data_IF_132713733133
#
_entry.id   IF_132713733133
#
_cell.length_a   1.000
_cell.length_b   1.000
_cell.length_c   1.000
_cell.angle_alpha   90.00
_cell.angle_beta   90.00
_cell.angle_gamma   90.00
#
_symmetry.space_group_name_H-M   'P 1'
#
loop_
_entity.id
_entity.type
_entity.pdbx_description
1 polymer ?
#
# COMPACT_ATOMS: atom_id res chain seq x y z
N UNK A 1 5.03 9.10 5.82
CA UNK A 1 4.08 7.55 5.67
C UNK A 1 4.06 6.45 7.20
N UNK A 2 3.42 6.27 7.28
CA UNK A 2 2.95 5.05 8.63
C UNK A 2 2.43 4.16 8.30
N UNK A 3 2.57 2.81 8.44
CA UNK A 3 1.90 1.43 8.35
C UNK A 3 1.57 1.25 10.10
N UNK A 4 0.16 1.09 9.20
CA UNK A 4 -0.98 1.07 10.84
C UNK A 4 -1.61 -0.55 11.21
N UNK A 5 -1.75 -1.41 11.93
CA UNK A 5 -2.54 -2.71 11.29
C UNK A 5 -3.55 -2.57 12.86
N UNK A 6 -4.59 -2.77 12.97
CA UNK A 6 -5.63 -3.42 13.74
C UNK A 6 -5.65 -4.61 14.26
N UNK A 7 -6.35 -4.87 15.37
CA UNK A 7 -6.34 -5.93 15.79
C UNK A 7 -7.64 -7.15 14.85
N UNK A 8 -8.63 -6.44 13.62
CA UNK A 8 -9.58 -7.05 13.43
C UNK A 8 -8.76 -7.39 11.97
N UNK A 9 -7.30 -7.44 11.82
CA UNK A 9 -7.40 -7.83 10.43
C UNK A 9 -7.26 -6.36 8.99
N UNK A 10 -7.41 -4.97 9.46
CA UNK A 10 -6.95 -4.52 8.52
C UNK A 10 -5.81 -3.43 8.91
N UNK A 11 -5.35 -3.22 7.33
CA UNK A 11 -3.86 -2.12 7.37
C UNK A 11 -4.79 -1.09 6.95
N UNK A 12 -3.82 0.18 7.37
CA UNK A 12 -4.07 1.50 7.71
C UNK A 12 -2.71 2.05 6.85
N UNK A 13 -2.58 2.39 6.00
CA UNK A 13 -1.71 3.19 5.18
C UNK A 13 -1.76 4.32 5.22
N UNK A 14 -1.39 5.04 5.69
CA UNK A 14 -0.83 6.27 6.68
C UNK A 14 -0.24 7.33 5.30
N UNK A 15 -0.40 8.06 4.22
CA UNK A 15 0.73 8.38 3.48
C UNK A 15 0.82 9.55 4.07
N UNK A 16 0.00 10.53 4.68
CA UNK A 16 0.27 11.85 4.78
C UNK A 16 -0.66 12.14 6.24
N UNK A 17 -0.07 13.22 7.11
CA UNK A 17 -0.17 14.01 8.41
C UNK A 17 -1.21 14.91 8.19
N UNK A 18 -2.63 14.60 7.72
CA UNK A 18 -3.71 15.53 7.28
C UNK A 18 -5.36 15.16 8.03
N UNK A 19 -5.86 15.99 8.58
CA UNK A 19 -7.83 15.82 8.52
C UNK A 19 -7.84 15.29 8.15
N UNK A 20 -8.88 13.71 7.47
CA UNK A 20 -9.83 13.48 6.84
C UNK A 20 -10.68 13.95 6.96
N UNK A 21 -11.45 14.48 5.19
CA UNK A 21 -12.92 15.36 4.95
C UNK A 21 -13.73 14.28 4.97
N UNK A 22 -13.55 13.21 3.83
CA UNK A 22 -14.37 11.89 3.05
C UNK A 22 -13.40 11.35 3.24
N UNK A 23 -14.27 9.61 3.41
CA UNK A 23 -14.43 8.48 3.25
C UNK A 23 -14.97 8.12 2.24
N UNK A 24 -14.15 7.15 1.38
CA UNK A 24 -14.75 6.40 0.22
C UNK A 24 -14.38 5.27 0.17
N UNK A 25 -14.98 4.37 -0.16
CA UNK A 25 -14.66 2.73 -0.90
C UNK A 25 -13.55 2.92 -2.26
N UNK A 26 -13.10 2.07 -2.23
CA UNK A 26 -11.92 2.19 -3.32
C UNK A 26 -11.44 1.08 -3.96
N UNK A 27 -11.19 0.27 -4.89
CA UNK A 27 -10.61 -0.32 -5.60
C UNK A 27 -9.37 0.03 -5.43
N UNK A 28 -8.48 -0.95 -4.70
CA UNK A 28 -6.73 -1.23 -4.33
C UNK A 28 -6.78 -2.30 -5.12
N UNK A 29 -5.19 -2.60 -5.51
CA UNK A 29 -4.81 -3.83 -5.88
C UNK A 29 -3.87 -4.11 -5.33
N UNK A 30 -3.14 -5.50 -4.59
CA UNK A 30 -2.72 -5.72 -3.64
C UNK A 30 -1.52 -6.27 -4.56
N UNK A 31 -0.37 -6.27 -3.97
CA UNK A 31 1.02 -7.06 -4.59
C UNK A 31 1.33 -8.03 -3.66
N UNK A 32 0.88 -9.47 -3.99
CA UNK A 32 1.15 -10.58 -2.63
C UNK A 32 2.08 -11.79 -3.68
N UNK A 33 2.72 -12.60 -2.87
CA UNK A 33 3.72 -13.33 -2.67
C UNK A 33 2.57 -14.45 -3.19
N UNK A 34 2.76 -16.08 -3.63
CA UNK A 34 1.98 -16.88 -3.71
C UNK A 34 1.31 -17.63 -2.58
N UNK A 35 2.09 -17.23 -1.31
CA UNK A 35 1.74 -17.42 0.06
C UNK A 35 0.82 -16.46 0.53
N UNK A 36 0.40 -15.39 -0.32
CA UNK A 36 -0.53 -14.36 0.12
C UNK A 36 -0.03 -13.63 0.90
N UNK A 37 1.39 -13.16 0.79
CA UNK A 37 2.17 -12.05 1.75
C UNK A 37 2.44 -11.22 0.96
N UNK A 38 2.01 -9.64 1.23
CA UNK A 38 2.26 -8.62 0.62
C UNK A 38 3.63 -8.53 0.13
N UNK A 39 4.21 -8.02 -0.96
CA UNK A 39 5.87 -8.25 -1.67
C UNK A 39 5.86 -6.51 -1.63
N UNK A 40 5.23 -5.47 -2.58
CA UNK A 40 6.24 -4.37 -2.99
C UNK A 40 4.91 -3.17 -2.65
N UNK A 41 3.71 -3.15 -2.32
CA UNK A 41 3.02 -2.24 -2.18
C UNK A 41 1.49 -2.31 -2.70
N UNK A 42 0.90 -1.71 -3.19
CA UNK A 42 -0.52 -1.49 -4.18
C UNK A 42 -0.65 -0.36 -4.95
N UNK A 43 -1.68 -0.86 -5.76
CA UNK A 43 -2.58 0.09 -7.17
C UNK A 43 -3.27 0.57 -6.77
N UNK A 44 -3.64 1.78 -7.00
CA UNK A 44 -4.99 2.85 -6.51
C UNK A 44 -5.33 3.06 -8.22
N UNK A 45 -6.92 3.03 -8.86
CA UNK A 45 -6.77 3.18 -9.88
C UNK A 45 -7.68 4.33 -10.11
N UNK A 46 -8.03 5.43 -11.02
CA UNK A 46 -8.69 6.67 -10.78
C UNK A 46 -9.75 6.14 -11.38
N UNK A 47 -11.31 6.81 -11.29
CA UNK A 47 -12.19 6.75 -12.13
C UNK A 47 -13.49 5.39 -11.48
N UNK A 48 -13.04 5.48 -10.32
CA UNK A 48 -14.28 4.53 -9.95
C UNK A 48 -15.61 5.09 -9.39
N UNK A 49 -14.38 6.91 -8.87
CA UNK A 49 -15.68 7.81 -7.86
C UNK A 49 -14.99 9.63 -8.07
N UNK A 50 -15.66 10.40 -8.09
CA UNK A 50 -15.26 11.56 -8.52
C UNK A 50 -13.90 11.83 -7.32
N UNK A 51 -12.96 11.60 -8.33
CA UNK A 51 -11.45 11.72 -7.41
C UNK A 51 -10.47 11.48 -8.40
N UNK A 52 -9.54 12.78 -8.60
CA UNK A 52 -8.15 12.90 -9.20
C UNK A 52 -7.27 12.25 -8.52
N UNK A 53 -7.19 10.77 -9.06
CA UNK A 53 -5.73 10.36 -8.90
C UNK A 53 -4.32 10.52 -8.68
N UNK A 54 -3.97 11.60 -10.44
CA UNK A 54 -3.59 12.70 -10.55
C UNK A 54 -2.38 13.54 -9.01
N UNK A 55 -4.30 14.12 -8.69
CA UNK A 55 -4.04 15.24 -7.45
C UNK A 55 -3.66 14.51 -6.31
N UNK A 56 -4.04 13.61 -6.02
CA UNK A 56 -3.34 12.84 -4.99
C UNK A 56 -2.15 12.34 -4.91
N UNK A 57 -1.66 12.16 -6.45
CA UNK A 57 -0.20 11.97 -6.10
C UNK A 57 0.62 12.98 -6.12
N UNK A 58 0.35 14.36 -6.36
CA UNK A 58 0.86 15.42 -6.98
C UNK A 58 2.11 16.10 -5.98
N UNK A 59 1.83 15.30 -4.02
CA UNK A 59 2.37 16.07 -3.31
C UNK A 59 3.75 14.64 -2.81
N UNK A 60 3.42 13.89 -3.85
CA UNK A 60 4.93 12.88 -3.74
C UNK A 60 5.55 13.29 -5.58
N UNK A 61 6.70 13.10 -5.28
CA UNK A 61 7.40 12.95 -6.83
C UNK A 61 7.16 11.44 -7.83
N UNK A 62 6.29 11.90 -8.21
CA UNK A 62 5.60 10.64 -8.85
C UNK A 62 6.45 10.66 -10.58
N UNK A 63 6.80 9.14 -10.54
CA UNK A 63 7.40 9.48 -12.19
C UNK A 63 6.73 8.55 -12.96
N UNK A 64 6.73 8.31 -14.06
CA UNK A 64 5.95 7.30 -14.61
C UNK A 64 6.47 6.06 -14.63
N UNK A 65 5.77 5.10 -14.56
CA UNK A 65 6.20 3.59 -14.53
C UNK A 65 7.00 3.14 -15.29
N UNK A 66 8.19 2.76 -15.36
CA UNK A 66 9.34 1.89 -15.37
C UNK A 66 9.30 0.52 -15.70
N UNK A 67 9.27 -0.10 -16.54
CA UNK A 67 9.27 -1.91 -16.43
C UNK A 67 10.67 -2.73 -15.92
N UNK A 68 10.05 -3.05 -14.84
CA UNK A 68 11.23 -3.87 -13.78
C UNK A 68 11.76 -3.16 -12.65
N UNK A 69 10.84 -2.17 -12.41
CA UNK A 69 11.09 -1.19 -11.14
C UNK A 69 11.00 -1.81 -9.73
N UNK A 70 12.58 -2.09 -9.61
CA UNK A 70 12.44 -2.85 -7.93
C UNK A 70 12.42 -2.19 -6.95
N UNK A 71 11.09 -2.77 -6.07
CA UNK A 71 10.56 -2.51 -4.53
C UNK A 71 11.52 -2.86 -3.22
N UNK A 72 12.50 -2.69 -3.66
CA UNK A 72 14.00 -2.74 -2.93
C UNK A 72 14.37 -1.81 -2.10
N UNK A 73 13.54 -0.91 -1.73
CA UNK A 73 14.41 0.98 -1.57
C UNK A 73 13.72 0.76 -0.31
N UNK A 74 14.88 1.91 0.82
CA UNK A 74 14.32 1.85 1.83
C UNK A 74 13.20 3.45 2.15
N UNK A 75 12.77 4.07 1.21
CA UNK A 75 12.24 4.74 0.93
C UNK A 75 10.65 4.82 0.38
N UNK A 76 9.69 5.20 0.59
CA UNK A 76 8.29 5.41 -0.05
C UNK A 76 8.28 5.74 -1.43
N UNK A 77 7.78 5.46 -2.47
CA UNK A 77 8.01 5.72 -4.13
C UNK A 77 6.50 5.73 -4.44
N UNK A 78 6.55 6.48 -5.17
CA UNK A 78 4.99 6.54 -6.12
C UNK A 78 5.36 6.51 -7.90
N UNK A 79 5.08 5.72 -8.40
CA UNK A 79 5.17 5.71 -10.25
C UNK A 79 3.08 6.10 -9.99
N UNK A 80 3.44 6.51 -11.33
CA UNK A 80 1.31 7.20 -11.65
C UNK A 80 1.63 7.03 -13.57
N UNK A 81 0.50 6.00 -13.97
CA UNK A 81 0.26 6.18 -15.09
C UNK A 81 -0.77 6.89 -15.56
N UNK A 82 -0.66 8.02 -16.71
CA UNK A 82 -1.57 8.92 -16.65
C UNK A 82 -2.59 8.48 -17.58
N UNK A 83 -2.57 7.81 -18.42
CA UNK A 83 -3.40 7.26 -19.26
C UNK A 83 -4.02 5.94 -18.94
N UNK A 84 -4.10 5.31 -17.72
CA UNK A 84 -4.56 4.37 -16.70
C UNK A 84 -5.31 5.16 -16.06
N UNK A 85 -5.32 6.55 -15.47
CA UNK A 85 -5.02 7.22 -13.90
C UNK A 85 -4.76 6.39 -12.95
N UNK A 86 -3.68 5.84 -13.11
CA UNK A 86 -3.00 4.48 -12.17
C UNK A 86 -2.19 5.14 -11.53
N UNK A 87 -1.83 4.56 -9.85
CA UNK A 87 -0.76 4.95 -9.57
C UNK A 87 -0.16 3.22 -8.55
N UNK A 88 1.13 3.22 -8.61
CA UNK A 88 1.47 2.16 -7.70
C UNK A 88 2.50 3.13 -6.47
N UNK A 89 2.07 2.77 -5.23
CA UNK A 89 2.74 3.06 -4.04
C UNK A 89 3.84 1.99 -3.22
N UNK A 90 4.92 2.35 -3.63
CA UNK A 90 5.91 0.91 -3.25
C UNK A 90 6.38 1.55 -1.44
N UNK A 91 5.93 0.16 -0.98
CA UNK A 91 6.10 0.22 0.54
C UNK A 91 7.54 0.04 0.98
N UNK A 92 8.28 0.84 1.98
CA UNK A 92 9.20 0.51 2.09
C UNK A 92 9.51 -0.93 2.85
N UNK A 93 10.32 -1.90 2.42
CA UNK A 93 10.39 -2.96 3.66
C UNK A 93 10.64 -2.78 5.20
N UNK A 94 10.62 -3.76 6.00
CA UNK A 94 11.22 -3.32 7.49
C UNK A 94 12.72 -3.75 8.10
N UNK A 95 12.92 -3.43 8.78
CA UNK A 95 14.13 -3.79 9.65
C UNK A 95 14.40 -5.35 9.29
N UNK A 96 13.60 -6.39 10.21
CA UNK A 96 13.16 -7.55 10.22
C UNK A 96 13.28 -8.20 8.54
N UNK A 97 12.80 -7.95 7.49
CA UNK A 97 12.85 -8.13 6.12
C UNK A 97 14.28 -7.93 6.00
N UNK A 98 14.64 -6.18 5.92
CA UNK A 98 15.73 -6.36 5.11
C UNK A 98 17.36 -7.27 6.03
N UNK A 99 17.48 -7.91 6.94
CA UNK A 99 18.24 -8.57 7.64
C UNK A 99 18.54 -10.23 7.02
N UNK A 100 17.33 -10.72 6.54
CA UNK A 100 17.12 -12.10 6.02
C UNK A 100 18.38 -11.87 4.64
N UNK A 101 19.04 -13.45 4.72
CA UNK A 101 19.61 -13.49 3.91
C UNK A 101 19.30 -13.13 2.34
N UNK A 102 19.90 -13.04 0.94
CA UNK A 102 19.49 -12.77 -0.28
C UNK A 102 18.33 -13.84 -0.52
N UNK A 103 18.94 -15.33 -0.34
CA UNK A 103 17.87 -16.74 -0.91
C UNK A 103 16.73 -16.31 -0.06
N UNK A 104 16.45 -15.97 1.37
CA UNK A 104 15.35 -15.55 2.14
C UNK A 104 14.43 -14.66 1.30
N UNK A 105 15.12 -13.40 0.73
CA UNK A 105 14.34 -12.64 0.23
C UNK A 105 13.50 -13.11 -0.89
N UNK A 106 14.76 -13.71 -1.72
CA UNK A 106 14.09 -14.02 -2.73
C UNK A 106 12.75 -15.20 -2.53
N UNK A 107 12.79 -15.95 -1.81
CA UNK A 107 11.82 -17.01 -1.27
C UNK A 107 10.83 -16.34 -1.06
N UNK A 108 10.30 -14.98 -0.41
CA UNK A 108 9.72 -14.18 0.15
C UNK A 108 8.80 -13.17 -1.02
N UNK A 109 9.47 -12.83 -2.13
CA UNK A 109 9.03 -11.99 -2.93
C UNK A 109 9.30 -12.37 -4.40
N UNK A 110 9.45 -13.90 -4.95
CA UNK A 110 10.12 -14.22 -6.50
C UNK A 110 8.64 -14.24 -7.25
N UNK A 111 7.65 -14.27 -6.43
CA UNK A 111 6.08 -14.06 -7.82
C UNK A 111 5.28 -13.07 -6.92
N UNK A 112 4.46 -12.34 -7.66
CA UNK A 112 3.40 -11.57 -7.08
C UNK A 112 2.18 -12.06 -8.48
N UNK A 113 0.92 -12.19 -7.60
CA UNK A 113 -0.45 -11.70 -7.82
C UNK A 113 -1.10 -10.93 -7.13
N UNK A 114 -1.83 -10.22 -8.13
CA UNK A 114 -2.66 -9.10 -7.43
C UNK A 114 -4.32 -9.56 -7.08
N UNK A 115 -4.21 -9.08 -6.17
CA UNK A 115 -6.03 -9.13 -5.53
C UNK A 115 -6.41 -7.51 -5.61
N UNK A 116 -7.85 -7.42 -5.88
CA UNK A 116 -8.75 -6.43 -5.99
C UNK A 116 -9.47 -6.49 -4.39
N UNK A 117 -8.90 -6.05 -3.23
CA UNK A 117 -10.01 -5.80 -2.20
C UNK A 117 -10.42 -4.86 -1.98
N UNK A 118 -11.13 -4.71 -1.56
CA UNK A 118 -12.68 -3.67 -0.73
C UNK A 118 -11.94 -2.76 -0.14
N UNK A 119 -11.18 -1.98 -0.76
CA UNK A 119 -10.68 -1.13 0.52
C UNK A 119 -11.33 0.20 0.74
N UNK A 120 -10.87 0.69 1.48
CA UNK A 120 -11.28 2.30 1.98
C UNK A 120 -10.20 3.20 1.95
N UNK A 121 -10.25 4.30 1.42
CA UNK A 121 -9.77 5.75 1.27
C UNK A 121 -10.06 6.67 2.10
N UNK A 122 -9.16 7.72 2.81
CA UNK A 122 -9.35 8.88 3.29
C UNK A 122 -9.10 10.00 2.30
N UNK A 123 -9.98 10.91 2.10
CA UNK A 123 -9.23 12.56 1.49
C UNK A 123 -9.44 13.77 2.17
N UNK A 124 -8.43 14.21 2.09
CA UNK A 124 -8.59 15.45 2.16
C UNK A 124 -9.61 16.61 1.54
N UNK A 125 -9.77 17.99 2.36
CA UNK A 125 -10.86 18.77 1.90
C UNK A 125 -10.81 18.88 -0.49
N UNK A 126 -9.42 18.92 -0.51
CA UNK A 126 -9.03 19.15 -2.13
C UNK A 126 -9.29 17.90 -2.65
N UNK A 127 -9.26 16.69 -2.04
CA UNK A 127 -9.79 15.12 -2.74
C UNK A 127 -8.41 14.88 -2.68
N UNK A 128 -7.27 14.76 -2.24
CA UNK A 128 -5.98 14.30 -2.02
C UNK A 128 -6.04 13.44 -1.16
N UNK A 129 -5.22 12.13 -1.55
CA UNK A 129 -5.06 10.79 -1.26
C UNK A 129 -4.38 10.85 0.29
N UNK A 130 -5.44 10.68 1.76
CA UNK A 130 -4.61 10.97 2.96
C UNK A 130 -4.11 9.66 2.99
N UNK A 131 -4.96 8.72 3.52
CA UNK A 131 -4.54 7.07 3.69
C UNK A 131 -5.54 5.83 3.15
N UNK A 132 -5.21 4.87 3.27
CA UNK A 132 -5.68 3.72 2.90
C UNK A 132 -5.99 2.79 3.48
N UNK A 133 -7.36 2.26 4.25
CA UNK A 133 -7.07 1.22 5.10
C UNK A 133 -7.90 0.03 3.81
N UNK A 134 -6.85 -1.00 3.99
CA UNK A 134 -6.93 -2.40 3.27
C UNK A 134 -7.40 -3.43 4.23
N UNK A 135 -8.40 -4.18 3.87
CA UNK A 135 -8.61 -5.09 4.89
C UNK A 135 -7.98 -6.66 4.14
N UNK A 136 -7.39 -7.02 5.43
CA UNK A 136 -6.39 -8.27 4.58
C UNK A 136 -7.04 -9.34 4.90
N UNK A 137 -8.39 -9.19 5.55
CA UNK A 137 -9.38 -10.41 4.98
C UNK A 137 -9.53 -10.60 3.50
N UNK A 138 -9.35 -9.64 2.60
CA UNK A 138 -9.30 -10.14 1.19
C UNK A 138 -8.17 -10.68 0.84
N UNK A 139 -6.78 -10.73 1.78
CA UNK A 139 -5.75 -11.15 1.14
C UNK A 139 -5.72 -12.70 1.78
N UNK A 140 -5.04 -13.35 0.53
CA UNK A 140 -4.58 -14.79 0.98
C UNK A 140 -3.79 -15.76 2.15
N UNK A 141 -3.11 -14.30 2.51
CA UNK A 141 -1.91 -14.94 3.65
C UNK A 141 -2.27 -13.85 4.95
N UNK A 142 -1.64 -14.52 5.83
CA UNK A 142 -2.14 -14.56 7.62
C UNK A 142 -1.53 -12.48 7.71
N UNK A 143 -1.81 -11.93 8.61
CA UNK A 143 -1.82 -10.42 9.23
C UNK A 143 -0.11 -10.41 9.21
N UNK A 144 0.36 -11.55 10.29
CA UNK A 144 1.50 -11.61 11.27
C UNK A 144 2.47 -11.88 9.70
N UNK A 145 2.23 -12.23 9.15
CA UNK A 145 3.35 -12.41 7.65
C UNK A 145 3.71 -10.96 6.81
N UNK A 146 2.63 -10.19 7.13
CA UNK A 146 2.37 -8.71 6.55
C UNK A 146 3.12 -7.82 7.72
N UNK A 147 2.88 -7.86 8.72
CA UNK A 147 4.07 -7.35 9.99
C UNK A 147 5.12 -7.88 10.00
N UNK A 148 5.66 -8.83 9.37
CA UNK A 148 7.17 -9.07 9.07
C UNK A 148 7.29 -8.50 8.06
N UNK A 149 7.40 -8.20 7.37
CA UNK A 149 7.96 -7.70 6.02
C UNK A 149 8.03 -6.50 6.41
N UNK A 150 7.06 -5.39 6.84
CA UNK A 150 7.23 -4.06 7.09
C UNK A 150 7.31 -3.42 8.41
N UNK A 151 7.96 -2.09 8.47
CA UNK A 151 8.09 -1.59 9.83
C UNK A 151 6.50 -0.89 10.21
N UNK A 152 6.14 -1.60 10.98
CA UNK A 152 4.80 -0.95 11.43
C UNK A 152 4.63 -0.77 12.69
N UNK A 153 3.43 0.01 12.98
CA UNK A 153 3.03 0.82 14.28
C UNK A 153 2.11 -0.35 14.72
N UNK A 154 2.03 -0.58 15.98
CA UNK A 154 1.01 -1.09 16.33
C UNK A 154 0.10 -0.01 17.15
N UNK A 155 -1.23 0.12 16.62
CA UNK A 155 -1.73 1.15 17.50
C UNK A 155 -2.30 0.67 18.93
N UNK A 156 -2.26 0.91 20.19
CA UNK A 156 -2.88 0.41 20.83
C UNK A 156 -4.41 0.49 21.46
N UNK A 157 -5.05 -0.08 21.76
CA UNK A 157 -6.14 -0.05 22.31
C UNK A 157 -6.55 0.61 22.41
N UNK A 158 -7.72 1.31 22.26
CA UNK A 158 -8.31 2.29 22.86
C UNK A 158 -9.59 1.35 23.25
N UNK A 159 -10.36 0.57 24.65
CA UNK A 159 -11.14 0.46 25.22
C UNK A 159 -11.76 1.27 25.67
#
# INVERSE_FOLDING_TARGET
MRILADEIGNVLLQLRDYPSAVQKSAEVVIDLSPQGNWIRGFEMIGGMFDFSLRKAVEPFRAKQPELGEESGGETFKVTYDPEADAAYFYLPYGSRFRALSSSERDRTTKYSHSINPTAMCALDASGGLISVLVPTADAVGPLETFLYLFDVERQPTTR
#
